data_IF_789797103609
#
_entry.id   IF_789797103609
#
_cell.length_a   1.000
_cell.length_b   1.000
_cell.length_c   1.000
_cell.angle_alpha   90.00
_cell.angle_beta   90.00
_cell.angle_gamma   90.00
#
_symmetry.space_group_name_H-M   'P 1'
#
loop_
_entity.id
_entity.type
_entity.pdbx_description
1 polymer ?
#
# COMPACT_ATOMS: atom_id res chain seq x y z
N UNK A 1 19.67 10.83 5.14
CA UNK A 1 18.71 10.99 5.73
C UNK A 1 19.19 12.07 7.05
N UNK A 2 18.59 12.81 7.61
CA UNK A 2 18.66 13.75 8.78
C UNK A 2 18.87 15.26 8.02
N UNK A 3 18.95 15.21 6.60
CA UNK A 3 19.37 16.71 6.03
C UNK A 3 17.91 17.57 6.14
N UNK A 4 18.15 18.83 6.16
CA UNK A 4 16.86 19.65 5.63
C UNK A 4 16.88 19.11 3.74
N UNK A 5 15.53 19.52 3.58
CA UNK A 5 15.54 19.26 1.72
C UNK A 5 16.38 19.64 0.96
N UNK A 6 16.07 21.04 1.53
CA UNK A 6 17.00 22.28 0.83
C UNK A 6 17.93 21.99 0.52
N UNK A 7 18.63 21.32 2.05
CA UNK A 7 20.45 21.17 2.17
C UNK A 7 20.75 19.80 0.92
N UNK A 8 20.03 19.12 1.58
CA UNK A 8 19.66 17.93 0.81
C UNK A 8 19.96 17.96 -1.24
N UNK A 9 19.48 18.89 -1.39
CA UNK A 9 19.25 19.42 -3.07
C UNK A 9 20.18 19.84 -3.42
N UNK A 10 20.58 20.82 -2.59
CA UNK A 10 22.18 21.67 -3.00
C UNK A 10 23.36 20.61 -3.51
N UNK A 11 22.90 19.65 -2.23
CA UNK A 11 24.31 18.41 -2.09
C UNK A 11 23.79 17.61 -3.17
N UNK A 12 23.11 17.05 -3.59
CA UNK A 12 23.03 16.30 -4.58
C UNK A 12 23.05 16.38 -5.99
N UNK A 13 22.86 17.90 -6.09
CA UNK A 13 23.07 18.88 -7.65
C UNK A 13 25.08 19.11 -7.60
N UNK A 14 25.24 19.51 -6.15
CA UNK A 14 26.98 19.42 -5.77
C UNK A 14 27.40 17.78 -6.54
N UNK A 15 26.96 16.99 -5.97
CA UNK A 15 27.29 15.45 -6.23
C UNK A 15 27.48 14.77 -7.67
N UNK A 16 26.55 15.06 -8.25
CA UNK A 16 25.84 15.50 -9.77
C UNK A 16 26.49 15.85 -10.81
N UNK A 17 27.45 17.25 -10.32
CA UNK A 17 28.35 18.15 -11.34
C UNK A 17 29.15 17.15 -10.88
N UNK A 18 30.17 17.32 -9.58
CA UNK A 18 31.30 16.80 -9.78
C UNK A 18 31.83 14.96 -10.34
N UNK A 19 30.83 14.50 -10.22
CA UNK A 19 30.48 13.35 -10.91
C UNK A 19 30.29 13.27 -12.64
N UNK A 20 30.33 14.87 -13.31
CA UNK A 20 30.68 15.06 -14.56
C UNK A 20 29.32 14.62 -15.01
N UNK A 21 27.97 14.60 -14.42
CA UNK A 21 26.95 14.24 -14.82
C UNK A 21 25.74 15.25 -15.07
N UNK A 22 25.96 16.41 -14.67
CA UNK A 22 24.95 17.73 -14.44
C UNK A 22 25.46 18.10 -16.44
N UNK A 23 24.20 18.32 -16.77
CA UNK A 23 24.12 18.61 -17.94
C UNK A 23 23.91 20.44 -18.50
N UNK A 24 22.68 20.66 -17.21
CA UNK A 24 22.25 22.01 -17.45
C UNK A 24 21.36 22.64 -16.40
N UNK A 25 21.57 23.51 -15.62
CA UNK A 25 20.58 23.91 -14.79
C UNK A 25 20.10 25.46 -15.25
N UNK A 26 18.84 25.14 -15.56
CA UNK A 26 17.51 25.91 -16.24
C UNK A 26 17.36 26.69 -14.99
N UNK A 27 16.26 28.20 -15.33
CA UNK A 27 16.05 28.38 -14.36
C UNK A 27 14.26 28.47 -15.12
N UNK A 28 13.07 27.89 -14.29
CA UNK A 28 12.19 27.55 -14.40
C UNK A 28 11.09 27.84 -13.83
N UNK A 29 10.11 28.29 -14.14
CA UNK A 29 8.82 28.71 -13.38
C UNK A 29 7.90 27.51 -13.79
N UNK A 30 7.72 27.05 -12.44
CA UNK A 30 6.81 25.92 -12.10
C UNK A 30 5.59 26.40 -11.10
N UNK A 31 4.70 25.48 -11.10
CA UNK A 31 3.64 25.72 -10.02
C UNK A 31 4.13 23.96 -9.26
N UNK A 32 4.08 24.84 -8.21
CA UNK A 32 4.26 24.11 -6.41
C UNK A 32 2.97 24.13 -5.90
N UNK A 33 2.82 22.42 -5.78
CA UNK A 33 1.74 23.05 -4.61
C UNK A 33 2.13 22.57 -3.03
N UNK A 34 1.06 23.51 -2.58
CA UNK A 34 1.10 23.95 -1.27
C UNK A 34 0.02 23.53 -0.32
N UNK A 35 0.46 22.61 0.88
CA UNK A 35 -0.35 22.27 1.85
C UNK A 35 -1.36 23.70 2.25
N UNK A 36 -2.82 23.15 2.11
CA UNK A 36 -3.44 24.20 2.60
C UNK A 36 -3.95 24.77 4.16
N UNK A 37 -2.94 23.78 4.90
CA UNK A 37 -3.13 24.55 6.49
C UNK A 37 -2.07 24.71 6.48
N UNK A 38 -0.57 24.21 6.45
CA UNK A 38 0.37 23.81 7.05
C UNK A 38 1.17 25.24 5.95
N UNK A 39 0.60 25.70 4.89
CA UNK A 39 1.38 26.72 4.18
C UNK A 39 2.92 26.01 3.30
N UNK A 40 3.29 24.64 3.43
CA UNK A 40 4.51 24.18 3.32
C UNK A 40 4.53 23.49 2.17
N UNK A 41 5.31 23.65 1.23
CA UNK A 41 5.83 23.03 -0.06
C UNK A 41 5.39 21.49 -0.20
N UNK A 42 4.17 20.79 -0.66
CA UNK A 42 4.10 19.17 -0.85
C UNK A 42 4.87 19.13 -1.93
N UNK A 43 5.73 17.72 -1.37
CA UNK A 43 6.91 16.89 -2.71
C UNK A 43 6.28 15.74 -2.21
N UNK A 44 6.75 14.95 -3.20
CA UNK A 44 6.42 13.12 -3.74
C UNK A 44 7.37 12.80 -3.14
N UNK A 45 6.60 11.60 -2.17
CA UNK A 45 7.53 10.62 -1.39
C UNK A 45 6.75 9.27 -0.97
N UNK A 46 7.91 8.22 -1.79
CA UNK A 46 7.48 6.87 -2.07
C UNK A 46 7.19 6.30 -0.32
N UNK A 47 6.21 5.74 -0.30
CA UNK A 47 5.80 5.02 1.07
C UNK A 47 4.71 3.77 0.56
N UNK A 48 4.93 2.85 1.28
CA UNK A 48 3.79 1.66 1.00
C UNK A 48 2.85 2.31 1.26
N UNK A 49 1.62 1.64 0.19
CA UNK A 49 0.22 2.18 0.59
C UNK A 49 -0.81 0.49 -0.13
N UNK A 50 -1.65 0.88 0.60
CA UNK A 50 -2.99 -0.03 0.18
C UNK A 50 -3.40 0.02 -0.86
N UNK A 51 -4.00 -0.94 -1.71
CA UNK A 51 -4.33 -1.31 -2.56
C UNK A 51 -5.32 -2.57 -2.72
N UNK A 52 -6.77 -1.76 -3.55
CA UNK A 52 -7.66 -2.98 -3.69
C UNK A 52 -7.28 -3.57 -5.06
N UNK A 53 -6.97 -5.39 -4.58
CA UNK A 53 -7.31 -5.90 -6.56
C UNK A 53 -8.44 -5.20 -6.98
N UNK A 54 -9.20 -4.24 -7.49
CA UNK A 54 -9.87 -3.94 -8.02
C UNK A 54 -10.40 -5.26 -9.72
N UNK A 55 -8.94 -5.31 -10.17
CA UNK A 55 -9.76 -6.42 -10.92
C UNK A 55 -9.96 -7.64 -10.95
N UNK A 56 -9.38 -8.30 -9.75
CA UNK A 56 -9.92 -9.17 -9.45
C UNK A 56 -11.18 -9.45 -8.64
N UNK A 57 -12.02 -7.72 -8.01
CA UNK A 57 -13.23 -8.02 -7.71
C UNK A 57 -14.33 -7.20 -8.90
N UNK A 58 -13.95 -7.28 -9.48
CA UNK A 58 -14.93 -6.96 -11.15
C UNK A 58 -14.68 -8.26 -11.97
N UNK A 59 -13.98 -9.30 -11.61
CA UNK A 59 -14.66 -10.25 -12.36
C UNK A 59 -16.09 -11.22 -11.82
N UNK A 60 -16.58 -11.34 -11.13
CA UNK A 60 -17.67 -11.90 -10.55
C UNK A 60 -18.66 -10.29 -11.22
N UNK A 61 -18.89 -8.80 -10.66
CA UNK A 61 -19.31 -8.41 -11.61
C UNK A 61 -19.31 -8.31 -13.33
N UNK A 62 -18.84 -8.45 -13.64
CA UNK A 62 -18.56 -8.70 -15.07
C UNK A 62 -19.60 -9.88 -15.21
N UNK A 63 -19.22 -11.36 -14.82
CA UNK A 63 -20.19 -11.89 -15.02
C UNK A 63 -21.70 -12.29 -14.82
N UNK A 64 -22.15 -11.62 -13.78
CA UNK A 64 -23.60 -10.62 -13.33
C UNK A 64 -24.12 -10.08 -14.21
N UNK A 65 -23.71 -9.29 -14.71
CA UNK A 65 -23.45 -8.12 -15.79
C UNK A 65 -24.20 -9.01 -17.28
N UNK A 66 -22.87 -10.28 -17.39
CA UNK A 66 -22.96 -10.72 -18.59
C UNK A 66 -24.26 -12.24 -19.25
N UNK A 67 -24.49 -12.37 -16.90
CA UNK A 67 -25.97 -13.43 -17.33
C UNK A 67 -27.37 -12.62 -17.38
N UNK A 68 -27.20 -11.43 -17.41
CA UNK A 68 -28.48 -10.35 -16.99
C UNK A 68 -29.48 -10.50 -16.02
N UNK A 69 -30.72 -9.98 -15.84
CA UNK A 69 -31.51 -10.15 -14.45
C UNK A 69 -31.92 -11.11 -14.70
N UNK A 70 -32.63 -11.93 -15.89
CA UNK A 70 -33.20 -12.78 -15.79
C UNK A 70 -32.65 -14.43 -15.64
N UNK A 71 -31.43 -14.52 -15.28
CA UNK A 71 -30.55 -15.55 -14.98
C UNK A 71 -29.55 -15.37 -13.64
N UNK A 72 -30.04 -14.59 -12.86
CA UNK A 72 -29.59 -14.26 -11.57
C UNK A 72 -28.49 -13.19 -11.42
N UNK A 73 -28.60 -12.58 -12.52
CA UNK A 73 -27.33 -11.28 -12.49
C UNK A 73 -28.36 -10.01 -12.56
N UNK A 74 -27.80 -9.21 -13.21
CA UNK A 74 -28.45 -7.51 -13.28
C UNK A 74 -28.08 -7.36 -14.57
N UNK A 75 -29.34 -6.36 -15.23
CA UNK A 75 -29.56 -5.75 -16.38
C UNK A 75 -28.99 -4.42 -16.01
N UNK A 76 -28.29 -3.31 -16.95
CA UNK A 76 -27.85 -2.04 -17.46
C UNK A 76 -28.61 -1.79 -17.95
N UNK A 77 -29.58 -0.61 -17.34
CA UNK A 77 -30.73 0.47 -18.15
C UNK A 77 -30.48 1.84 -17.89
N UNK A 78 -30.15 2.68 -19.25
CA UNK A 78 -30.62 2.03 -20.42
C UNK A 78 -29.44 1.16 -21.17
N UNK A 79 -29.68 0.46 -21.99
CA UNK A 79 -28.50 -0.81 -22.53
C UNK A 79 -27.05 0.17 -23.50
N UNK A 80 -27.63 1.24 -23.71
CA UNK A 80 -26.36 2.18 -24.23
C UNK A 80 -25.17 2.48 -23.43
N UNK A 81 -25.28 2.38 -22.12
CA UNK A 81 -24.44 2.27 -21.09
C UNK A 81 -23.47 1.01 -20.67
N UNK A 82 -24.21 -0.24 -21.34
CA UNK A 82 -23.28 -1.08 -21.15
C UNK A 82 -21.84 -1.58 -22.07
N UNK A 83 -21.85 -0.26 -22.96
CA UNK A 83 -20.59 -0.70 -23.55
C UNK A 83 -19.56 -0.06 -22.86
N UNK A 84 -19.87 0.93 -22.03
CA UNK A 84 -19.50 2.12 -20.80
C UNK A 84 -19.27 0.84 -19.94
N UNK A 85 -20.00 0.54 -18.87
CA UNK A 85 -19.68 -0.50 -18.06
C UNK A 85 -18.86 -1.33 -18.29
N UNK A 86 -18.66 -2.16 -19.44
CA UNK A 86 -17.98 -3.54 -19.34
C UNK A 86 -16.17 -2.86 -19.98
N UNK A 87 -15.71 -1.84 -21.00
CA UNK A 87 -14.60 -0.66 -20.48
C UNK A 87 -14.28 -0.32 -19.70
N UNK A 88 -14.86 0.17 -18.86
CA UNK A 88 -14.40 0.44 -17.40
C UNK A 88 -14.36 -0.40 -16.33
N UNK A 89 -15.00 -2.28 -16.46
CA UNK A 89 -14.89 -2.91 -15.71
C UNK A 89 -13.79 -3.91 -15.99
N UNK A 90 -13.50 -3.89 -17.49
CA UNK A 90 -12.47 -4.75 -17.93
C UNK A 90 -11.12 -4.44 -17.93
N UNK A 91 -10.78 -3.02 -17.92
CA UNK A 91 -9.81 -2.07 -17.47
C UNK A 91 -9.55 -1.38 -16.59
N UNK A 92 -10.06 -2.00 -14.99
CA UNK A 92 -9.78 -1.35 -14.15
C UNK A 92 -8.59 -1.69 -13.34
N UNK A 93 -7.94 -0.49 -13.06
CA UNK A 93 -6.82 0.03 -12.22
C UNK A 93 -6.91 -0.51 -10.68
N UNK A 94 -5.74 -0.85 -9.95
CA UNK A 94 -5.64 -1.01 -8.86
C UNK A 94 -6.17 0.11 -8.22
N UNK A 95 -7.24 0.39 -6.77
CA UNK A 95 -7.41 1.35 -6.64
C UNK A 95 -6.32 1.68 -5.27
N UNK A 96 -5.72 2.57 -4.69
CA UNK A 96 -5.51 3.30 -3.84
C UNK A 96 -5.85 3.46 -2.29
N UNK A 97 -6.31 3.00 -0.98
CA UNK A 97 -7.24 3.29 -0.24
C UNK A 97 -6.56 3.50 0.82
N UNK A 98 -5.46 3.28 1.00
CA UNK A 98 -4.73 4.28 2.56
C UNK A 98 -4.61 5.66 2.33
N UNK A 99 -4.92 6.42 2.86
CA UNK A 99 -4.51 7.91 3.33
C UNK A 99 -4.17 8.06 4.62
N UNK A 100 -2.97 8.91 4.64
CA UNK A 100 -2.18 8.94 6.03
C UNK A 100 -2.92 10.38 6.70
N UNK A 101 -4.13 9.73 7.40
CA UNK A 101 -5.36 10.60 8.67
C UNK A 101 -5.03 10.10 9.90
N UNK A 102 -4.39 11.11 10.62
CA UNK A 102 -4.22 11.05 11.64
C UNK A 102 -5.74 10.59 12.84
N UNK A 103 -7.24 10.97 12.12
CA UNK A 103 -8.30 10.11 12.70
C UNK A 103 -8.94 10.15 11.20
N UNK A 104 -9.12 8.46 11.35
CA UNK A 104 -10.37 8.05 10.53
C UNK A 104 -10.41 6.79 10.11
N UNK A 105 -10.81 5.86 9.43
CA UNK A 105 -11.36 4.36 9.47
C UNK A 105 -9.98 3.86 9.65
N UNK A 106 -9.57 2.97 10.30
CA UNK A 106 -8.18 1.86 10.22
C UNK A 106 -8.37 1.07 9.07
N UNK A 107 -7.65 0.72 8.11
CA UNK A 107 -7.56 0.11 7.03
C UNK A 107 -7.47 -1.48 8.21
N UNK A 108 -8.29 -2.79 7.87
CA UNK A 108 -8.38 -3.74 8.69
C UNK A 108 -6.78 -4.76 8.53
N UNK A 109 -5.96 -4.33 8.72
CA UNK A 109 -4.25 -4.61 8.32
C UNK A 109 -3.69 -5.08 9.81
N UNK A 110 -3.05 -6.19 10.36
CA UNK A 110 -1.89 -6.28 11.36
C UNK A 110 -1.13 -7.32 10.76
N UNK A 111 0.44 -6.67 10.96
CA UNK A 111 1.71 -7.00 10.78
C UNK A 111 2.06 -7.79 11.81
N UNK A 112 2.96 -9.15 11.33
CA UNK A 112 3.71 -9.88 12.44
C UNK A 112 5.19 -10.16 11.48
N UNK A 113 5.79 -10.79 11.96
CA UNK A 113 7.03 -11.74 11.35
C UNK A 113 6.85 -12.39 9.68
N UNK A 114 7.39 -12.18 8.95
CA UNK A 114 7.27 -13.07 8.24
C UNK A 114 8.44 -14.64 8.54
N UNK A 115 7.20 -15.56 8.01
CA UNK A 115 8.03 -17.10 8.59
C UNK A 115 9.42 -17.27 7.92
N UNK A 116 10.65 -17.12 8.39
CA UNK A 116 11.61 -17.96 7.43
C UNK A 116 11.46 -18.65 6.91
N UNK A 117 12.13 -19.11 5.52
CA UNK A 117 12.43 -20.07 4.89
C UNK A 117 13.01 -21.45 5.48
N UNK A 118 12.16 -22.55 4.84
CA UNK A 118 12.46 -23.93 5.73
C UNK A 118 14.11 -24.29 5.43
N UNK A 119 14.95 -24.34 6.90
CA UNK A 119 16.40 -24.69 6.69
C UNK A 119 17.06 -23.30 6.68
N UNK A 120 16.31 -22.32 6.91
CA UNK A 120 17.03 -21.18 7.89
C UNK A 120 17.53 -21.30 9.05
N UNK A 121 19.04 -20.92 9.24
CA UNK A 121 19.54 -20.91 10.94
C UNK A 121 18.93 -20.05 11.97
N UNK A 122 18.32 -20.16 12.78
CA UNK A 122 18.02 -18.94 13.69
C UNK A 122 19.39 -18.29 14.22
N UNK A 123 20.62 -18.28 14.12
CA UNK A 123 21.61 -17.66 14.04
C UNK A 123 22.24 -17.07 12.93
N UNK A 124 21.55 -17.01 12.02
CA UNK A 124 21.97 -16.56 11.25
C UNK A 124 21.06 -14.93 11.30
N UNK A 125 21.91 -14.04 11.87
CA UNK A 125 21.92 -12.86 11.54
C UNK A 125 21.85 -11.65 10.47
N UNK A 126 21.91 -12.32 9.51
CA UNK A 126 21.55 -11.64 7.86
C UNK A 126 19.99 -11.32 7.05
N UNK A 127 19.17 -11.65 8.24
CA UNK A 127 17.51 -12.06 8.32
C UNK A 127 17.40 -10.37 8.84
N UNK A 128 16.96 -9.49 8.05
CA UNK A 128 16.34 -8.68 8.35
C UNK A 128 15.38 -8.69 8.71
N UNK A 129 14.36 -8.72 9.82
CA UNK A 129 12.79 -9.27 10.01
C UNK A 129 12.33 -8.21 9.01
N UNK A 130 11.36 -9.30 8.08
CA UNK A 130 10.84 -9.18 7.19
C UNK A 130 9.38 -9.21 7.92
N UNK A 131 8.36 -8.32 7.32
CA UNK A 131 6.99 -8.10 8.03
C UNK A 131 6.03 -9.00 7.00
N UNK A 132 5.56 -9.82 7.18
CA UNK A 132 3.78 -10.37 6.61
C UNK A 132 2.98 -9.48 7.39
N UNK A 133 2.04 -9.24 6.18
CA UNK A 133 0.68 -8.03 6.64
C UNK A 133 -0.36 -9.15 6.58
N UNK A 134 -1.25 -9.23 7.30
CA UNK A 134 -2.36 -10.03 7.65
C UNK A 134 -3.69 -9.40 7.58
N UNK A 135 -5.10 -9.43 6.33
CA UNK A 135 -5.95 -8.99 6.47
C UNK A 135 -6.94 -9.52 7.14
N UNK A 136 -7.81 -9.15 7.79
CA UNK A 136 -9.11 -10.00 8.33
C UNK A 136 -10.66 -9.22 8.45
N UNK A 137 -11.50 -9.53 8.56
CA UNK A 137 -12.68 -8.80 9.00
C UNK A 137 -12.85 -8.34 10.55
N UNK A 138 -12.17 -9.55 11.30
CA UNK A 138 -12.33 -9.64 12.84
C UNK A 138 -10.84 -9.99 13.47
N UNK A 139 -10.89 -9.85 14.96
CA UNK A 139 -9.43 -10.09 15.50
C UNK A 139 -9.51 -11.99 15.61
N UNK A 140 -11.08 -12.45 15.72
CA UNK A 140 -11.72 -13.70 15.66
C UNK A 140 -10.57 -14.54 14.42
N UNK A 141 -11.13 -13.44 13.24
CA UNK A 141 -11.06 -13.98 11.88
C UNK A 141 -9.09 -14.09 12.00
N UNK A 142 -8.81 -13.12 11.98
CA UNK A 142 -7.56 -12.93 12.08
C UNK A 142 -6.21 -13.56 12.82
N UNK A 143 -6.95 -14.07 14.33
CA UNK A 143 -6.20 -15.47 15.00
C UNK A 143 -6.59 -16.63 14.00
N UNK A 144 -7.67 -17.10 13.32
CA UNK A 144 -7.26 -18.18 12.55
C UNK A 144 -6.50 -18.03 11.51
N UNK A 145 -6.07 -17.05 10.87
CA UNK A 145 -5.45 -17.08 9.66
C UNK A 145 -3.85 -16.88 10.18
N UNK A 146 -3.71 -16.28 10.97
CA UNK A 146 -2.22 -15.86 11.72
C UNK A 146 -1.30 -17.50 12.73
N UNK A 147 -2.48 -18.10 13.00
CA UNK A 147 -2.33 -19.69 13.55
C UNK A 147 -1.89 -20.22 12.60
N UNK A 148 -2.83 -20.53 11.50
CA UNK A 148 -2.98 -21.50 10.14
C UNK A 148 -1.40 -20.81 9.85
N UNK A 149 -0.82 -19.52 9.85
CA UNK A 149 0.19 -19.12 8.69
C UNK A 149 1.52 -20.11 10.00
N UNK A 150 1.00 -19.73 11.18
CA UNK A 150 2.62 -19.79 11.79
C UNK A 150 2.59 -21.23 11.97
N UNK A 151 1.63 -21.99 12.24
CA UNK A 151 1.83 -23.48 12.22
C UNK A 151 1.60 -23.90 14.06
N UNK A 152 0.82 -22.64 14.60
CA UNK A 152 0.80 -22.32 15.92
C UNK A 152 -0.04 -22.29 16.52
N UNK A 153 -0.68 -23.53 18.12
CA UNK A 153 -1.62 -23.09 18.60
C UNK A 153 -1.46 -21.92 20.12
N UNK A 154 -0.10 -21.06 20.16
CA UNK A 154 -0.26 -20.10 20.88
C UNK A 154 -0.37 -18.88 20.66
N UNK A 155 -0.72 -18.27 21.69
CA UNK A 155 -0.57 -17.16 21.62
C UNK A 155 0.18 -15.94 21.48
N UNK A 156 -0.48 -15.66 19.85
CA UNK A 156 0.40 -15.09 19.12
C UNK A 156 0.41 -13.49 18.91
N UNK A 157 1.92 -12.73 19.23
CA UNK A 157 1.23 -11.45 19.07
C UNK A 157 1.70 -10.87 18.20
N UNK A 158 0.28 -10.05 17.43
CA UNK A 158 -0.33 -9.11 16.30
C UNK A 158 -0.31 -7.56 16.55
N UNK A 159 0.55 -6.48 15.88
CA UNK A 159 0.31 -5.17 15.96
C UNK A 159 -0.33 -4.95 14.75
N UNK A 160 -1.58 -3.88 15.46
CA UNK A 160 -2.50 -2.72 14.75
C UNK A 160 -1.32 -1.97 13.40
N UNK A 161 -0.28 -1.61 13.72
CA UNK A 161 0.63 -1.12 13.00
C UNK A 161 1.80 -1.39 13.18
N UNK A 162 2.32 -1.05 11.85
CA UNK A 162 3.88 -1.27 11.94
C UNK A 162 4.66 -0.63 12.77
N UNK A 163 4.75 0.81 13.65
CA UNK A 163 5.10 1.38 14.63
C UNK A 163 5.04 0.95 15.88
N UNK A 164 3.84 0.27 16.28
CA UNK A 164 4.03 -0.46 17.52
C UNK A 164 4.69 -1.50 17.47
N UNK A 165 4.78 -2.16 16.41
CA UNK A 165 5.41 -3.64 16.30
C UNK A 165 6.80 -3.62 16.63
N UNK A 166 7.37 -2.20 15.92
CA UNK A 166 8.91 -1.57 15.85
C UNK A 166 9.14 -1.16 17.52
N UNK A 167 7.87 -0.64 18.03
CA UNK A 167 8.11 0.08 19.20
C UNK A 167 8.61 -1.11 20.22
N UNK A 168 7.74 -2.17 20.09
CA UNK A 168 8.07 -3.28 21.01
C UNK A 168 9.83 -4.15 20.95
N UNK A 169 10.22 -4.06 19.65
CA UNK A 169 11.40 -4.41 19.81
C UNK A 169 12.95 -4.05 20.57
N UNK A 170 12.62 -2.95 20.38
CA UNK A 170 13.29 -2.10 21.05
C UNK A 170 12.83 -1.95 22.89
N UNK A 171 12.62 -2.72 23.35
CA UNK A 171 12.30 -2.77 25.10
C UNK A 171 12.71 -4.05 25.26
#
# INVERSE_FOLDING_TARGET
RGLDRYEARKRVVADIDADGLMIAVEAKTIQQPFGDRSGVVIEPMLTDQWYVDAATLAKPAIEAARKGAANGGFDIVPKSWEKTYFNWMENIQPWCVSRQLWWGHQIPAWFGAKKKPDGASDTDMSWTVEEEAFVAESETELLKIVQAYYESDQDIFIHPTMQEYLEWDDA
#
